data_IF_045644571215
#
_entry.id   IF_045644571215
#
_cell.length_a   1.000
_cell.length_b   1.000
_cell.length_c   1.000
_cell.angle_alpha   90.00
_cell.angle_beta   90.00
_cell.angle_gamma   90.00
#
_symmetry.space_group_name_H-M   'P 1'
#
loop_
_entity.id
_entity.type
_entity.pdbx_description
1 polymer ?
#
# COMPACT_ATOMS: atom_id res chain seq x y z
N UNK A 1 47.88 7.62 31.65
CA UNK A 1 47.89 8.26 30.15
C UNK A 1 47.54 7.43 29.17
N UNK A 2 46.36 7.91 28.48
CA UNK A 2 45.90 8.23 27.23
C UNK A 2 46.10 6.49 26.62
N UNK A 3 44.33 5.96 25.81
CA UNK A 3 43.92 6.61 25.11
C UNK A 3 41.94 6.00 25.03
N UNK A 4 41.20 7.01 24.53
CA UNK A 4 39.61 6.30 23.87
C UNK A 4 40.30 6.26 22.54
N UNK A 5 39.49 5.52 21.26
CA UNK A 5 38.00 5.17 21.37
C UNK A 5 37.75 3.92 20.97
N UNK A 6 37.11 3.52 20.65
CA UNK A 6 36.02 2.51 20.20
C UNK A 6 35.16 2.74 19.18
N UNK A 7 35.82 2.60 17.81
CA UNK A 7 34.54 2.98 16.90
C UNK A 7 33.44 2.69 16.44
N UNK A 8 32.04 4.02 16.58
CA UNK A 8 30.74 3.82 16.24
C UNK A 8 30.43 3.03 15.05
N UNK A 9 30.18 2.12 14.97
CA UNK A 9 29.32 1.57 13.97
C UNK A 9 27.61 1.79 13.80
N UNK A 10 27.66 2.82 14.05
CA UNK A 10 26.11 3.16 13.42
C UNK A 10 25.78 1.98 12.15
N UNK A 11 24.77 1.26 12.52
CA UNK A 11 23.62 0.45 12.19
C UNK A 11 22.79 0.60 11.81
N UNK A 12 22.23 1.89 10.88
CA UNK A 12 20.53 2.29 10.68
C UNK A 12 19.94 0.90 10.37
N UNK A 13 18.67 1.23 11.13
CA UNK A 13 18.00 -0.16 10.34
C UNK A 13 17.50 -1.14 11.19
N UNK A 14 16.86 -0.90 11.88
CA UNK A 14 15.98 -2.34 12.63
C UNK A 14 14.95 -1.61 13.27
N UNK A 15 13.75 -1.46 13.01
CA UNK A 15 12.63 -1.22 13.72
C UNK A 15 11.71 -2.37 13.77
N UNK A 16 12.04 -2.85 14.57
CA UNK A 16 11.13 -3.98 15.43
C UNK A 16 10.56 -3.32 16.99
N UNK A 17 9.70 -2.69 16.68
CA UNK A 17 8.77 -2.28 17.64
C UNK A 17 7.74 -3.55 18.46
N UNK A 18 8.26 -3.94 19.35
CA UNK A 18 7.66 -5.62 19.67
C UNK A 18 6.34 -5.16 20.52
N UNK A 19 5.81 -6.12 20.24
CA UNK A 19 4.54 -6.49 21.14
C UNK A 19 4.18 -7.91 21.34
N UNK A 20 4.59 -8.96 22.13
CA UNK A 20 3.58 -10.38 22.25
C UNK A 20 2.57 -10.19 22.64
N UNK A 21 1.76 -9.84 21.28
CA UNK A 21 0.86 -10.26 21.50
C UNK A 21 -0.08 -11.77 22.63
N UNK A 22 -0.09 -10.95 23.98
CA UNK A 22 -1.17 -12.79 24.72
C UNK A 22 -2.59 -12.08 24.35
N UNK A 23 -3.11 -12.78 24.01
CA UNK A 23 -4.64 -12.78 23.21
C UNK A 23 -5.76 -11.92 24.12
N UNK A 24 -6.09 -11.16 23.13
CA UNK A 24 -7.51 -10.24 23.90
C UNK A 24 -7.72 -9.50 23.06
N UNK A 25 -8.91 -9.13 22.63
CA UNK A 25 -9.16 -8.36 21.35
C UNK A 25 -9.33 -6.30 22.17
N UNK A 26 -8.09 -6.04 21.57
CA UNK A 26 -8.23 -4.76 21.63
C UNK A 26 -6.82 -3.94 21.02
N UNK A 27 -7.16 -3.79 19.62
CA UNK A 27 -5.82 -3.47 19.08
C UNK A 27 -5.10 -2.21 19.36
N UNK A 28 -4.24 -2.33 19.94
CA UNK A 28 -2.73 -1.07 20.26
C UNK A 28 -3.11 -0.83 18.64
N UNK A 29 -3.25 -0.09 17.91
CA UNK A 29 -3.03 0.56 16.29
C UNK A 29 -1.97 -0.05 16.29
N UNK A 30 -2.01 -1.34 15.14
CA UNK A 30 -0.48 -1.74 14.95
C UNK A 30 -0.04 -1.81 13.56
N UNK A 31 1.29 -1.25 13.42
CA UNK A 31 2.00 -1.06 12.39
C UNK A 31 2.03 -1.84 11.87
N UNK A 32 2.15 -1.05 10.85
CA UNK A 32 2.53 -1.55 8.73
C UNK A 32 3.75 -2.48 9.12
N UNK A 33 4.19 -3.37 8.41
CA UNK A 33 5.48 -3.96 8.07
C UNK A 33 5.88 -2.99 7.15
N UNK A 34 6.98 -2.51 6.75
CA UNK A 34 7.17 -1.23 6.18
C UNK A 34 8.62 -1.51 5.86
N UNK A 35 8.81 -1.88 4.38
CA UNK A 35 10.16 -1.36 3.71
C UNK A 35 10.84 -0.69 3.90
N UNK A 36 12.06 0.00 3.88
CA UNK A 36 13.20 1.25 4.38
C UNK A 36 12.92 2.61 3.74
N UNK A 37 12.80 3.53 4.36
CA UNK A 37 12.28 4.50 3.92
C UNK A 37 11.06 5.29 3.71
N UNK A 38 10.01 4.03 4.31
CA UNK A 38 8.39 4.27 4.19
C UNK A 38 8.42 4.97 5.82
N UNK A 39 7.18 5.42 6.09
CA UNK A 39 6.76 6.32 7.31
C UNK A 39 5.68 6.22 7.42
N UNK A 40 5.30 5.92 8.33
CA UNK A 40 3.82 5.48 9.13
C UNK A 40 3.44 6.32 10.05
N UNK A 41 2.27 6.94 10.61
CA UNK A 41 1.34 7.04 11.61
C UNK A 41 0.13 6.34 11.81
N UNK A 42 -0.50 6.77 12.54
CA UNK A 42 -1.85 5.77 13.30
C UNK A 42 -2.74 4.98 11.72
N UNK A 43 -2.77 6.56 10.95
CA UNK A 43 -3.89 6.39 9.64
C UNK A 43 -2.91 6.41 8.46
N UNK A 44 -1.74 6.73 8.66
CA UNK A 44 -0.82 7.21 7.28
C UNK A 44 0.16 6.46 6.82
N UNK A 45 0.21 6.06 5.54
CA UNK A 45 1.98 5.44 5.43
C UNK A 45 2.14 5.80 4.21
N UNK A 46 2.77 6.14 4.30
CA UNK A 46 4.17 6.84 3.15
C UNK A 46 5.14 6.21 2.41
N UNK A 47 5.37 5.42 1.69
CA UNK A 47 6.40 5.38 0.73
C UNK A 47 7.64 6.47 0.14
N UNK A 48 8.44 6.10 -0.07
CA UNK A 48 9.74 6.97 -0.70
C UNK A 48 9.68 6.65 -2.23
N UNK A 49 10.68 7.23 -2.67
CA UNK A 49 10.94 7.31 -3.97
C UNK A 49 11.41 5.97 -4.39
N UNK A 50 11.31 4.59 -3.83
CA UNK A 50 12.03 3.85 -4.05
C UNK A 50 11.07 2.23 -3.82
N UNK A 51 11.61 1.42 -4.60
CA UNK A 51 10.46 0.39 -4.59
C UNK A 51 9.87 -0.27 -2.80
N UNK A 52 8.81 -0.25 -2.72
CA UNK A 52 8.30 -0.34 -1.21
C UNK A 52 7.73 -1.96 -1.05
N UNK A 53 7.62 -2.30 0.09
CA UNK A 53 6.89 -3.56 0.06
C UNK A 53 6.15 -3.04 1.80
N UNK A 54 5.12 -2.54 1.24
CA UNK A 54 4.13 -2.07 2.36
C UNK A 54 2.45 -3.36 2.77
N UNK A 55 2.81 -3.70 4.43
CA UNK A 55 1.79 -4.55 4.13
C UNK A 55 0.78 -4.39 5.77
N UNK A 56 -0.25 -4.15 5.11
CA UNK A 56 -1.08 -3.67 6.78
C UNK A 56 -2.44 -4.86 7.13
N UNK A 57 -2.05 -5.46 6.40
CA UNK A 57 -3.38 -6.60 7.02
C UNK A 57 -3.63 -7.08 8.46
N UNK A 58 -2.41 -6.87 9.55
CA UNK A 58 -2.68 -6.65 10.83
C UNK A 58 -3.05 -4.89 11.26
N UNK A 59 -3.00 -4.55 10.76
CA UNK A 59 -3.23 -2.97 11.17
C UNK A 59 -4.96 -2.51 11.35
N UNK A 60 -4.66 -1.79 11.98
CA UNK A 60 -6.49 -0.62 12.20
C UNK A 60 -6.18 0.25 12.85
N UNK A 61 -7.10 1.54 12.40
CA UNK A 61 -7.82 1.29 11.77
C UNK A 61 -7.45 1.15 10.27
N UNK A 62 -8.20 1.69 9.27
CA UNK A 62 -8.15 1.92 8.12
C UNK A 62 -6.98 2.73 7.74
N UNK A 63 -6.32 2.89 6.79
CA UNK A 63 -5.53 3.85 6.27
C UNK A 63 -5.39 4.90 4.46
N UNK A 64 -4.50 5.49 4.92
CA UNK A 64 -4.21 6.31 3.66
C UNK A 64 -2.89 5.82 3.48
N UNK A 65 -2.51 4.71 1.97
CA UNK A 65 -1.24 4.75 1.44
C UNK A 65 -1.03 5.69 0.57
N UNK A 66 0.38 5.61 0.64
CA UNK A 66 1.41 6.50 -0.48
C UNK A 66 2.23 5.94 -0.77
N UNK A 67 2.64 5.07 -1.99
CA UNK A 67 3.80 4.60 -2.86
C UNK A 67 4.61 5.94 -3.13
N UNK A 68 4.13 6.67 -3.65
CA UNK A 68 5.15 7.41 -4.03
C UNK A 68 6.20 7.23 -5.17
N UNK A 69 6.86 6.68 -5.46
CA UNK A 69 8.01 6.73 -6.67
C UNK A 69 8.94 5.03 -6.40
N UNK A 70 8.47 4.40 -7.64
CA UNK A 70 9.43 3.80 -7.77
C UNK A 70 8.01 1.95 -7.54
N UNK A 71 8.61 0.99 -8.03
CA UNK A 71 7.79 -0.22 -8.12
C UNK A 71 6.92 -0.85 -6.93
N UNK A 72 5.84 -0.54 -6.35
CA UNK A 72 5.30 -0.74 -5.15
C UNK A 72 4.91 -2.02 -4.79
N UNK A 73 4.60 -2.85 -3.96
CA UNK A 73 4.02 -3.78 -3.50
C UNK A 73 3.47 -3.28 -1.98
N UNK A 74 2.12 -2.83 -2.01
CA UNK A 74 1.26 -2.63 -0.94
C UNK A 74 0.03 -3.38 -0.94
N UNK A 75 -0.02 -3.66 0.71
CA UNK A 75 -1.68 -4.51 0.96
C UNK A 75 -1.92 -3.51 1.81
N UNK A 76 -3.28 -3.44 1.71
CA UNK A 76 -4.10 -2.66 3.06
C UNK A 76 -4.62 -3.30 4.33
N UNK A 77 -5.79 -2.69 4.89
CA UNK A 77 -6.12 -2.89 6.30
C UNK A 77 -7.31 -3.84 5.86
N UNK A 78 -8.09 -4.75 7.15
CA UNK A 78 -9.06 -5.53 6.36
C UNK A 78 -10.52 -4.27 6.80
N UNK A 79 -9.86 -2.70 6.74
CA UNK A 79 -10.99 -1.78 6.70
C UNK A 79 -10.94 -1.04 5.43
N UNK A 80 -11.75 -0.35 5.55
CA UNK A 80 -11.81 0.89 4.15
C UNK A 80 -10.11 1.76 3.86
N UNK A 81 -9.90 1.69 3.11
CA UNK A 81 -8.37 1.85 2.81
C UNK A 81 -8.70 3.05 1.78
N UNK A 82 -7.68 3.71 1.12
CA UNK A 82 -7.47 4.83 0.61
C UNK A 82 -5.76 4.23 -0.18
N UNK A 83 -5.53 4.23 -1.00
CA UNK A 83 -4.29 3.17 -1.35
C UNK A 83 -3.83 4.04 -2.85
N UNK A 84 -3.03 4.63 -3.05
CA UNK A 84 -2.19 5.19 -4.08
C UNK A 84 -0.71 4.96 -4.54
N UNK A 85 -0.58 4.03 -5.43
CA UNK A 85 0.75 4.05 -5.94
C UNK A 85 1.64 4.88 -6.54
N UNK A 86 1.55 5.90 -7.31
CA UNK A 86 1.52 6.91 -7.77
C UNK A 86 2.17 6.49 -8.58
N UNK A 87 3.70 6.83 -8.98
CA UNK A 87 4.80 6.61 -10.26
C UNK A 87 5.69 5.23 -10.07
N UNK A 88 5.44 4.46 -11.01
CA UNK A 88 5.92 3.17 -11.41
C UNK A 88 4.46 2.10 -11.59
N UNK A 89 5.53 0.82 -11.55
CA UNK A 89 4.60 -0.22 -12.13
C UNK A 89 4.36 -1.08 -10.50
N UNK A 90 3.06 -0.61 -10.09
CA UNK A 90 2.77 -1.05 -8.96
C UNK A 90 2.22 -2.51 -8.54
N UNK A 91 1.62 -2.90 -7.14
CA UNK A 91 0.66 -4.07 -6.63
C UNK A 91 0.33 -3.43 -5.89
N UNK A 92 -1.61 -3.35 -5.92
CA UNK A 92 -1.99 -2.68 -4.92
C UNK A 92 -3.10 -3.82 -4.32
N UNK A 93 -3.51 -4.24 -3.52
CA UNK A 93 -4.50 -4.98 -2.68
C UNK A 93 -4.98 -3.99 -1.37
N UNK A 94 -6.22 -3.65 -1.79
CA UNK A 94 -7.44 -3.23 -0.84
C UNK A 94 -7.30 -4.17 0.15
N UNK A 95 -8.38 -4.88 0.21
CA UNK A 95 -8.76 -5.84 1.77
C UNK A 95 -9.86 -5.94 1.52
N UNK A 96 -10.38 -6.26 3.15
CA UNK A 96 -11.51 -6.59 2.88
C UNK A 96 -12.91 -5.03 3.58
N UNK A 97 -12.17 -4.20 3.15
CA UNK A 97 -12.64 -2.99 3.28
C UNK A 97 -13.80 -2.66 1.93
N UNK A 98 -14.43 -1.72 2.16
CA UNK A 98 -14.69 -0.55 0.65
C UNK A 98 -13.43 0.41 0.76
N UNK A 99 -12.42 -0.07 0.15
CA UNK A 99 -11.26 0.37 -0.72
C UNK A 99 -11.57 1.49 -1.75
N UNK A 100 -10.60 2.45 -1.69
CA UNK A 100 -10.20 3.18 -2.75
C UNK A 100 -9.30 3.07 -3.17
N UNK A 101 -8.43 2.81 -4.50
CA UNK A 101 -7.15 2.30 -4.91
C UNK A 101 -6.88 3.00 -6.13
N UNK A 102 -6.08 3.56 -6.38
CA UNK A 102 -5.67 4.22 -7.76
C UNK A 102 -4.08 3.86 -7.75
N UNK A 103 -3.91 3.06 -8.88
CA UNK A 103 -2.95 2.53 -9.68
C UNK A 103 -1.54 3.98 -9.67
N UNK A 104 -2.08 4.80 -10.79
CA UNK A 104 -1.05 5.89 -11.40
C UNK A 104 -0.16 5.80 -12.32
N UNK A 105 0.56 6.50 -12.64
CA UNK A 105 1.64 6.41 -13.68
C UNK A 105 2.17 5.12 -13.90
N UNK A 106 2.30 4.13 -14.93
CA UNK A 106 2.85 2.86 -15.02
C UNK A 106 2.01 1.87 -15.58
N UNK A 107 2.96 0.32 -15.69
CA UNK A 107 1.39 -0.57 -15.75
C UNK A 107 1.12 -0.75 -13.60
N UNK A 108 -0.18 -0.64 -13.83
CA UNK A 108 -0.27 -1.58 -12.59
C UNK A 108 -1.24 -2.68 -12.07
N UNK A 109 -1.34 -3.27 -11.37
CA UNK A 109 -2.12 -4.20 -11.00
C UNK A 109 -2.97 -4.25 -9.49
N UNK A 110 -4.24 -3.62 -9.65
CA UNK A 110 -4.74 -3.25 -8.23
C UNK A 110 -6.40 -3.99 -8.09
N UNK A 111 -6.03 -4.89 -6.96
CA UNK A 111 -7.19 -5.61 -6.53
C UNK A 111 -7.67 -5.17 -5.04
N UNK A 112 -9.27 -4.86 -5.57
CA UNK A 112 -10.03 -4.62 -4.42
C UNK A 112 -9.87 -5.66 -3.49
N UNK A 113 -10.08 -6.91 -3.78
CA UNK A 113 -10.37 -8.28 -3.36
C UNK A 113 -12.26 -7.98 -2.08
N UNK A 114 -12.41 -7.83 -1.27
CA UNK A 114 -13.63 -8.12 -0.79
C UNK A 114 -14.26 -6.72 0.13
N UNK A 115 -15.41 -6.62 -0.77
CA UNK A 115 -15.81 -5.20 -0.38
C UNK A 115 -16.95 -4.54 -1.70
N UNK A 116 -17.06 -3.41 -1.44
CA UNK A 116 -17.62 -2.35 -2.40
C UNK A 116 -16.47 -1.31 -3.03
N UNK A 117 -15.79 -1.59 -3.81
CA UNK A 117 -13.85 -1.16 -4.05
C UNK A 117 -14.20 -0.26 -4.81
N UNK A 118 -13.54 1.01 -5.55
CA UNK A 118 -13.43 1.78 -6.12
C UNK A 118 -11.98 1.66 -6.83
N UNK A 119 -11.74 0.82 -8.21
CA UNK A 119 -10.14 1.07 -8.41
C UNK A 119 -9.97 1.88 -9.84
N UNK A 120 -9.07 2.96 -9.46
CA UNK A 120 -8.19 3.91 -10.61
C UNK A 120 -7.24 3.16 -11.14
N UNK A 121 -7.35 2.75 -12.66
CA UNK A 121 -6.09 2.43 -12.48
C UNK A 121 -5.29 3.27 -13.14
N UNK A 122 -5.36 4.35 -14.99
CA UNK A 122 -3.90 4.49 -14.84
C UNK A 122 -4.45 5.92 -14.94
N UNK A 123 -3.10 6.70 -14.53
CA UNK A 123 -2.95 8.40 -14.53
C UNK A 123 -3.37 8.78 -16.35
N UNK A 124 -2.31 9.80 -16.44
CA UNK A 124 -2.07 10.77 -17.72
C UNK A 124 -1.19 9.65 -18.48
N UNK A 125 -0.72 8.33 -18.43
CA UNK A 125 -0.07 7.78 -19.36
C UNK A 125 -1.07 6.64 -20.09
N UNK A 126 -0.12 5.70 -21.35
CA UNK A 126 -0.89 5.18 -22.15
C UNK A 126 -0.39 3.01 -21.02
N UNK A 127 0.00 2.98 -20.55
CA UNK A 127 0.29 2.09 -20.31
C UNK A 127 -0.87 1.26 -19.83
N UNK A 128 -0.88 -0.17 -19.66
CA UNK A 128 -2.23 -0.82 -19.73
C UNK A 128 -2.21 -1.72 -18.29
N UNK A 129 -3.08 -1.52 -17.31
CA UNK A 129 -3.05 -1.82 -16.04
C UNK A 129 -4.44 -2.55 -15.88
N UNK A 130 -4.21 -3.48 -15.06
CA UNK A 130 -4.65 -5.27 -14.31
C UNK A 130 -5.78 -4.60 -13.60
N UNK A 131 -6.87 -3.96 -13.32
CA UNK A 131 -7.78 -4.27 -12.47
C UNK A 131 -9.16 -4.75 -11.98
N UNK A 132 -8.93 -5.45 -11.01
CA UNK A 132 -10.00 -6.68 -10.23
C UNK A 132 -10.46 -6.19 -9.34
N UNK A 133 -11.89 -6.28 -9.18
CA UNK A 133 -12.75 -5.48 -8.16
C UNK A 133 -12.63 -7.20 -7.11
N UNK A 134 -12.97 -8.15 -7.48
CA UNK A 134 -12.78 -9.77 -6.41
C UNK A 134 -14.56 -8.88 -6.25
N UNK A 135 -15.09 -9.37 -5.11
CA UNK A 135 -16.02 -9.56 -4.63
C UNK A 135 -17.00 -8.38 -4.09
N UNK A 136 -18.14 -8.41 -5.09
CA UNK A 136 -19.19 -6.81 -3.96
C UNK A 136 -18.93 -6.16 -5.37
N UNK A 137 -19.91 -4.81 -5.31
CA UNK A 137 -20.28 -4.41 -5.84
C UNK A 137 -18.94 -3.18 -6.21
N UNK A 138 -17.61 -3.55 -7.34
CA UNK A 138 -17.14 -2.76 -7.60
C UNK A 138 -17.34 -1.56 -8.84
N UNK A 139 -16.45 -0.78 -8.59
CA UNK A 139 -16.20 0.46 -9.89
C UNK A 139 -15.06 0.47 -10.06
N UNK A 140 -14.58 0.02 -11.79
CA UNK A 140 -13.51 0.51 -12.24
C UNK A 140 -13.46 1.54 -13.30
N UNK A 141 -12.28 2.47 -13.04
CA UNK A 141 -12.76 3.75 -13.90
C UNK A 141 -11.17 4.03 -14.90
N UNK A 142 -11.18 3.92 -15.70
CA UNK A 142 -9.81 4.44 -16.68
C UNK A 142 -10.22 6.06 -16.77
N UNK A 143 -9.06 6.64 -16.56
CA UNK A 143 -8.90 8.08 -17.11
C UNK A 143 -7.88 8.49 -18.01
N UNK A 144 -8.11 7.28 -19.31
CA UNK A 144 -6.91 7.29 -20.91
C UNK A 144 -7.95 6.49 -21.19
N UNK A 145 -7.53 6.92 -22.92
CA UNK A 145 -7.95 7.13 -24.34
C UNK A 145 -8.57 5.35 -23.95
N UNK A 146 -9.17 4.63 -24.47
CA UNK A 146 -9.40 3.02 -25.11
C UNK A 146 -8.25 2.85 -25.80
N UNK A 147 -7.60 1.53 -25.75
CA UNK A 147 -8.05 0.34 -24.63
C UNK A 147 -6.83 0.04 -23.22
N UNK A 148 -6.77 1.40 -22.53
CA UNK A 148 -5.67 0.69 -21.47
C UNK A 148 -5.88 0.24 -20.41
N UNK A 149 -7.02 -0.09 -20.19
CA UNK A 149 -7.54 -1.69 -18.62
C UNK A 149 -8.29 -3.09 -19.49
N UNK A 150 -7.04 -3.75 -18.49
CA UNK A 150 -8.01 -5.12 -18.62
C UNK A 150 -8.70 -5.03 -16.82
N UNK A 151 -9.88 -5.10 -17.25
CA UNK A 151 -10.70 -5.05 -15.71
C UNK A 151 -11.52 -5.91 -15.41
N UNK A 152 -12.08 -6.44 -14.51
CA UNK A 152 -12.91 -7.80 -14.46
C UNK A 152 -14.35 -7.33 -13.99
N UNK A 153 -14.14 -5.58 -13.30
CA UNK A 153 -14.56 -5.61 -12.20
C UNK A 153 -16.46 -5.00 -12.83
N UNK A 154 -17.65 -5.43 -11.95
CA UNK A 154 -19.09 -5.77 -12.41
C UNK A 154 -19.28 -4.17 -12.48
N UNK A 155 -19.92 -3.74 -13.46
CA UNK A 155 -20.01 -2.43 -13.68
C UNK A 155 -21.49 -2.17 -13.31
#
# INVERSE_FOLDING_TARGET
MRSRALYSVLFAGTVVVGGLATGGSASAAANCVIGPGVTQTNTTVTGSGANDTIDCTNSDPGKTIYGNGGNDTITGTAFNDVIHGNDGNDTLTGGIGNDTLSGGLGEDTVNGSAGNDSLTGPGTDFAVDTLSGGTGTDKCGAIGIPPDIRSSCES
#
